data_IF_144572657782
#
_entry.id   IF_144572657782
#
_cell.length_a   1.000
_cell.length_b   1.000
_cell.length_c   1.000
_cell.angle_alpha   90.00
_cell.angle_beta   90.00
_cell.angle_gamma   90.00
#
_symmetry.space_group_name_H-M   'P 1'
#
loop_
_entity.id
_entity.type
_entity.pdbx_description
1 polymer ?
#
# COMPACT_ATOMS: atom_id res chain seq x y z
N UNK A 1 -23.76 40.43 77.82
CA UNK A 1 -25.08 38.90 77.40
C UNK A 1 -23.64 38.44 76.91
N UNK A 2 -23.58 37.00 77.73
CA UNK A 2 -23.03 35.68 76.82
C UNK A 2 -22.43 35.26 75.33
N UNK A 3 -21.25 34.83 76.00
CA UNK A 3 -20.31 34.09 74.96
C UNK A 3 -21.03 33.56 73.52
N UNK A 4 -20.69 33.55 72.46
CA UNK A 4 -20.87 31.86 71.67
C UNK A 4 -19.76 32.19 70.51
N UNK A 5 -18.48 31.10 71.18
CA UNK A 5 -17.38 30.19 70.76
C UNK A 5 -18.15 29.62 69.10
N UNK A 6 -16.94 29.92 68.06
CA UNK A 6 -17.17 28.88 67.13
C UNK A 6 -15.52 28.70 65.96
N UNK A 7 -14.77 28.30 66.73
CA UNK A 7 -13.91 27.45 66.16
C UNK A 7 -13.43 27.58 64.32
N UNK A 8 -11.90 27.68 64.70
CA UNK A 8 -11.30 27.93 63.35
C UNK A 8 -11.31 26.49 62.64
N UNK A 9 -11.73 25.98 61.34
CA UNK A 9 -11.08 24.84 60.93
C UNK A 9 -10.40 24.80 59.63
N UNK A 10 -8.99 24.58 59.77
CA UNK A 10 -8.17 24.40 59.05
C UNK A 10 -8.18 23.82 57.87
N UNK A 11 -8.25 23.90 56.43
CA UNK A 11 -8.58 23.28 55.36
C UNK A 11 -7.41 22.12 55.44
N UNK A 12 -7.65 21.02 55.00
CA UNK A 12 -7.10 20.13 55.31
C UNK A 12 -5.69 20.08 54.19
N UNK A 13 -4.69 19.92 54.50
CA UNK A 13 -3.31 19.67 53.82
C UNK A 13 -2.95 18.24 53.61
N UNK A 14 -3.97 17.51 52.74
CA UNK A 14 -3.85 16.08 52.46
C UNK A 14 -4.88 15.41 51.33
N UNK A 15 -5.13 16.28 50.01
CA UNK A 15 -5.22 14.90 49.04
C UNK A 15 -4.71 15.32 47.41
N UNK A 16 -3.05 16.25 47.76
CA UNK A 16 -2.60 16.11 46.33
C UNK A 16 -1.28 15.23 46.56
N UNK A 17 -1.21 14.25 46.90
CA UNK A 17 -0.23 13.01 47.15
C UNK A 17 -0.46 11.63 47.27
N UNK A 18 -1.08 11.16 45.93
CA UNK A 18 -1.36 10.19 45.38
C UNK A 18 -1.81 10.13 43.87
N UNK A 19 -0.93 10.35 43.29
CA UNK A 19 -0.78 9.59 41.87
C UNK A 19 -0.13 9.60 41.01
N UNK A 20 1.77 10.19 41.42
CA UNK A 20 2.63 10.32 40.82
C UNK A 20 3.47 9.08 40.94
N UNK A 21 3.12 8.01 41.34
CA UNK A 21 3.86 7.04 41.96
C UNK A 21 3.30 5.66 40.77
N UNK A 22 3.98 5.80 39.53
CA UNK A 22 4.07 4.96 38.71
C UNK A 22 4.45 4.95 37.26
N UNK A 23 5.05 6.05 36.93
CA UNK A 23 5.37 6.35 35.73
C UNK A 23 6.83 5.54 35.95
N UNK A 24 7.28 4.30 35.85
CA UNK A 24 8.58 3.50 36.15
C UNK A 24 9.62 4.41 35.21
N UNK A 25 10.61 5.40 35.72
CA UNK A 25 11.72 5.82 35.32
C UNK A 25 12.22 4.85 34.44
N UNK A 26 12.54 4.43 33.45
CA UNK A 26 13.37 3.71 32.76
C UNK A 26 14.78 4.14 32.49
N UNK A 27 15.83 3.62 32.70
CA UNK A 27 17.19 4.02 32.43
C UNK A 27 17.53 4.58 31.02
N UNK A 28 18.38 5.53 31.04
CA UNK A 28 19.08 6.04 29.93
C UNK A 28 19.69 4.81 28.72
N UNK A 29 19.74 4.01 29.69
CA UNK A 29 19.84 2.34 28.63
C UNK A 29 19.13 1.49 28.15
N UNK A 30 17.84 1.31 28.93
CA UNK A 30 17.25 1.29 28.67
C UNK A 30 16.20 1.61 27.68
N UNK A 31 15.68 3.38 27.46
CA UNK A 31 15.76 4.17 26.12
C UNK A 31 16.42 3.98 25.38
N UNK A 32 17.93 4.20 25.25
CA UNK A 32 19.00 3.91 24.12
C UNK A 32 18.64 1.85 23.55
N UNK A 33 18.31 1.20 24.28
CA UNK A 33 18.13 0.13 23.40
C UNK A 33 16.93 -0.21 22.91
N UNK A 34 16.14 0.45 23.80
CA UNK A 34 14.57 0.18 22.95
C UNK A 34 14.73 1.16 21.71
N UNK A 35 14.59 2.28 21.53
CA UNK A 35 15.22 3.14 20.76
C UNK A 35 16.25 2.66 19.29
N UNK A 36 17.15 2.13 19.78
CA UNK A 36 18.03 1.23 19.01
C UNK A 36 17.20 -0.29 18.44
N UNK A 37 16.74 -0.70 19.34
CA UNK A 37 16.01 -2.00 18.82
C UNK A 37 14.51 -1.72 18.01
N UNK A 38 13.59 -0.37 18.10
CA UNK A 38 12.81 0.17 17.61
C UNK A 38 12.98 0.09 16.16
N UNK A 39 14.09 0.80 16.13
CA UNK A 39 15.07 1.18 15.05
C UNK A 39 15.01 0.17 13.91
N UNK A 40 15.99 -0.87 14.88
CA UNK A 40 16.08 -2.35 13.93
C UNK A 40 14.46 -3.32 13.82
N UNK A 41 13.25 -2.46 14.01
CA UNK A 41 12.16 -3.18 13.37
C UNK A 41 11.10 -1.98 12.78
N UNK A 42 12.11 -1.45 12.24
CA UNK A 42 11.45 -0.27 11.77
C UNK A 42 11.41 -0.23 9.91
N UNK A 43 10.53 0.21 9.14
CA UNK A 43 11.08 -0.20 7.82
C UNK A 43 10.97 1.40 7.70
N UNK A 44 11.98 1.67 7.09
CA UNK A 44 12.67 2.88 7.17
C UNK A 44 12.96 3.08 5.53
N UNK A 45 12.50 4.63 5.34
CA UNK A 45 12.66 4.80 3.77
C UNK A 45 13.76 5.98 3.40
N UNK A 46 14.66 6.34 2.66
CA UNK A 46 15.54 7.13 1.92
C UNK A 46 14.40 8.43 2.00
N UNK A 47 14.92 9.84 1.92
CA UNK A 47 14.26 10.68 1.47
C UNK A 47 13.60 10.45 -0.16
N UNK A 48 14.71 9.71 -0.93
CA UNK A 48 14.61 10.25 -2.43
C UNK A 48 13.87 8.82 -2.83
N UNK A 49 13.66 7.72 -2.10
CA UNK A 49 12.76 6.80 -2.51
C UNK A 49 11.36 6.76 -2.22
N UNK A 50 11.33 7.30 -0.77
CA UNK A 50 10.21 7.82 0.19
C UNK A 50 9.21 8.88 -1.31
N UNK A 51 10.18 9.75 -1.42
CA UNK A 51 9.56 11.06 -2.47
C UNK A 51 9.03 10.44 -3.58
N UNK A 52 10.33 9.16 -4.30
CA UNK A 52 9.95 8.48 -5.21
C UNK A 52 8.29 8.13 -5.49
N UNK A 53 8.53 7.01 -4.25
CA UNK A 53 7.01 6.16 -4.19
C UNK A 53 5.77 7.77 -4.31
N UNK A 54 5.83 8.31 -3.64
CA UNK A 54 4.55 9.03 -3.16
C UNK A 54 4.18 10.08 -5.05
N UNK A 55 5.57 10.10 -5.54
CA UNK A 55 5.43 11.09 -6.85
C UNK A 55 4.49 10.01 -7.76
N UNK A 56 4.92 8.61 -7.89
CA UNK A 56 4.52 7.90 -8.37
C UNK A 56 3.35 7.65 -8.52
N UNK A 57 2.79 7.40 -7.03
CA UNK A 57 1.23 7.58 -6.17
C UNK A 57 0.20 8.59 -7.13
N UNK A 58 1.32 9.79 -6.90
CA UNK A 58 0.27 10.74 -7.04
C UNK A 58 0.07 10.90 -8.65
N UNK A 59 0.46 10.31 -9.66
CA UNK A 59 0.56 10.13 -11.30
C UNK A 59 -1.22 10.09 -11.38
N UNK A 60 -1.55 8.87 -11.45
CA UNK A 60 -3.05 8.91 -11.40
C UNK A 60 -3.74 8.51 -10.43
N UNK A 61 -5.28 8.00 -10.58
CA UNK A 61 -6.14 7.23 -9.57
C UNK A 61 -5.65 5.79 -9.34
N UNK A 62 -5.21 5.27 -9.93
CA UNK A 62 -4.79 3.48 -10.11
C UNK A 62 -3.80 3.10 -9.12
N UNK A 63 -3.71 2.32 -8.39
CA UNK A 63 -2.50 1.58 -7.94
C UNK A 63 -1.03 1.34 -8.28
N UNK A 64 -0.26 1.63 -8.13
CA UNK A 64 1.27 1.70 -7.96
C UNK A 64 2.35 0.84 -7.17
N UNK A 65 2.58 -0.28 -8.66
CA UNK A 65 3.46 -1.69 -7.51
C UNK A 65 4.78 -1.38 -7.91
N UNK A 66 6.04 -1.54 -7.16
CA UNK A 66 6.99 -1.72 -7.17
C UNK A 66 8.13 -2.58 -6.14
N UNK A 67 9.01 -2.51 -6.25
CA UNK A 67 10.36 -3.21 -5.10
C UNK A 67 11.11 -1.97 -4.44
N UNK A 68 11.04 -2.64 -3.07
CA UNK A 68 12.28 -1.57 -2.20
C UNK A 68 13.59 -2.54 -2.27
N UNK A 69 14.79 -1.42 -2.40
CA UNK A 69 15.98 -1.66 -3.13
C UNK A 69 16.83 -1.55 -1.80
N UNK A 70 17.56 -2.31 -1.08
CA UNK A 70 17.95 -2.29 0.04
C UNK A 70 19.59 -2.52 0.15
N UNK A 71 20.51 -1.79 1.41
CA UNK A 71 21.84 -2.28 1.32
C UNK A 71 21.78 -4.00 1.88
N UNK A 72 23.21 -4.32 2.03
CA UNK A 72 23.32 -5.64 2.59
C UNK A 72 23.42 -5.97 3.84
N UNK A 73 23.67 -4.61 4.75
CA UNK A 73 23.97 -4.87 5.79
C UNK A 73 22.64 -3.96 6.91
N UNK A 74 21.92 -3.45 6.15
CA UNK A 74 19.89 -3.06 6.54
C UNK A 74 19.41 -3.33 5.62
N UNK A 75 18.68 -4.26 5.39
CA UNK A 75 17.67 -4.72 4.54
C UNK A 75 16.20 -4.22 5.03
N UNK A 76 16.24 -3.76 6.53
CA UNK A 76 14.59 -2.89 6.10
C UNK A 76 14.96 -1.37 6.09
N UNK A 77 16.21 -0.89 5.46
CA UNK A 77 16.21 0.37 4.62
C UNK A 77 16.17 0.08 3.54
N UNK A 78 15.10 1.11 2.95
CA UNK A 78 14.54 1.08 1.77
C UNK A 78 15.42 2.21 0.86
N UNK A 79 16.25 1.93 0.05
CA UNK A 79 17.18 3.04 -0.31
C UNK A 79 16.76 3.40 -2.02
N UNK A 80 15.68 2.80 -2.45
CA UNK A 80 15.54 3.41 -3.96
C UNK A 80 14.12 1.93 -3.55
N UNK A 81 12.99 2.86 -4.04
CA UNK A 81 11.69 2.57 -5.00
C UNK A 81 11.89 2.14 -6.26
N UNK A 82 11.82 1.30 -7.00
CA UNK A 82 11.85 0.84 -8.55
C UNK A 82 10.73 0.06 -8.91
N UNK A 83 9.62 0.39 -9.87
CA UNK A 83 8.93 -0.19 -10.59
C UNK A 83 9.75 -0.63 -11.47
N UNK A 84 8.55 -1.84 -12.23
CA UNK A 84 8.88 -3.04 -13.22
C UNK A 84 7.31 -3.06 -13.51
N UNK A 85 7.28 -3.25 -15.07
CA UNK A 85 6.10 -3.47 -16.01
C UNK A 85 5.04 -3.76 -15.08
N UNK A 86 3.88 -3.51 -15.56
CA UNK A 86 2.66 -3.59 -14.38
C UNK A 86 0.89 -3.05 -15.29
N UNK A 87 0.19 -4.18 -14.84
CA UNK A 87 -1.26 -3.72 -15.30
C UNK A 87 -1.62 -3.22 -14.19
N UNK A 88 -2.42 -1.51 -13.92
CA UNK A 88 -2.85 -1.27 -12.80
C UNK A 88 -4.28 -0.71 -13.38
N UNK A 89 -4.73 -0.82 -12.14
CA UNK A 89 -6.41 -0.24 -11.66
C UNK A 89 -6.54 -0.01 -10.74
N UNK A 90 -7.77 1.12 -10.32
CA UNK A 90 -7.60 1.71 -8.67
C UNK A 90 -7.77 0.53 -7.62
N UNK A 91 -7.46 -0.37 -7.98
CA UNK A 91 -7.45 -1.91 -6.88
C UNK A 91 -7.29 -2.45 -6.85
N UNK A 92 -6.00 -3.23 -7.98
CA UNK A 92 -5.32 -3.58 -8.43
C UNK A 92 -3.85 -3.52 -9.08
N UNK A 93 -2.92 -4.22 -8.62
CA UNK A 93 -1.06 -4.18 -9.25
C UNK A 93 -1.08 -5.85 -9.80
N UNK A 94 -0.41 -6.12 -11.01
CA UNK A 94 -0.39 -7.06 -11.05
C UNK A 94 1.15 -6.98 -11.99
N UNK A 95 2.18 -7.34 -12.13
CA UNK A 95 3.09 -7.10 -12.72
C UNK A 95 3.28 -8.02 -13.73
N UNK A 96 4.11 -7.73 -14.72
CA UNK A 96 4.10 -8.35 -15.88
C UNK A 96 5.46 -9.60 -15.78
N UNK A 97 5.42 -10.63 -15.24
CA UNK A 97 6.78 -11.73 -15.24
C UNK A 97 7.70 -11.62 -15.89
N UNK A 98 7.49 -11.11 -17.47
CA UNK A 98 9.13 -10.86 -18.10
C UNK A 98 9.76 -9.77 -17.54
N UNK A 99 8.76 -8.62 -17.41
CA UNK A 99 9.36 -7.41 -16.73
C UNK A 99 10.14 -8.30 -15.10
N UNK A 100 9.25 -8.36 -14.56
CA UNK A 100 9.74 -9.14 -12.89
C UNK A 100 11.47 -10.30 -13.52
N UNK A 101 11.24 -11.21 -14.21
CA UNK A 101 12.58 -12.21 -14.32
C UNK A 101 13.99 -10.68 -14.93
N UNK A 102 13.28 -9.96 -15.77
CA UNK A 102 14.73 -9.13 -16.08
C UNK A 102 15.03 -8.51 -14.89
N UNK A 103 14.20 -7.30 -14.24
CA UNK A 103 15.05 -6.59 -13.13
C UNK A 103 15.69 -7.89 -12.25
N UNK A 104 15.08 -8.91 -11.89
CA UNK A 104 15.76 -9.95 -11.27
C UNK A 104 16.82 -10.32 -11.70
N UNK A 105 17.14 -10.57 -12.87
CA UNK A 105 18.65 -10.63 -13.37
C UNK A 105 19.61 -9.46 -13.76
N UNK A 106 18.99 -8.01 -13.85
CA UNK A 106 19.66 -7.02 -13.33
C UNK A 106 20.37 -6.74 -12.25
N UNK A 107 19.45 -7.10 -11.36
CA UNK A 107 19.63 -6.96 -10.15
C UNK A 107 20.99 -8.06 -9.52
N UNK A 108 21.05 -9.46 -9.47
CA UNK A 108 21.85 -9.96 -10.14
C UNK A 108 23.61 -9.70 -10.30
N UNK A 109 23.22 -9.16 -11.93
CA UNK A 109 24.60 -8.88 -12.77
C UNK A 109 25.47 -7.62 -12.17
N UNK A 110 24.51 -6.35 -11.12
CA UNK A 110 24.92 -5.39 -10.33
C UNK A 110 25.60 -6.65 -9.00
N UNK A 111 25.20 -7.52 -8.63
CA UNK A 111 26.23 -8.00 -7.22
C UNK A 111 25.24 -8.57 -6.37
N UNK A 112 23.73 -8.06 -5.93
CA UNK A 112 22.76 -7.62 -5.41
C UNK A 112 22.09 -9.66 -5.25
N UNK A 113 21.95 -9.33 -3.75
CA UNK A 113 21.33 -10.73 -3.51
C UNK A 113 20.03 -10.74 -3.62
N UNK A 114 19.16 -11.67 -3.69
CA UNK A 114 17.21 -11.02 -3.64
C UNK A 114 16.98 -10.77 -2.02
N UNK A 115 17.92 -10.93 -1.13
CA UNK A 115 17.30 -10.53 -0.22
C UNK A 115 17.22 -8.75 -0.40
N UNK A 116 18.13 -8.27 -0.83
CA UNK A 116 18.08 -6.69 -1.18
C UNK A 116 17.05 -6.62 -2.24
N UNK A 117 16.30 -6.64 -2.85
CA UNK A 117 15.32 -6.63 -4.00
C UNK A 117 14.44 -7.12 -4.17
N UNK A 118 14.11 -8.26 -3.76
CA UNK A 118 12.99 -9.14 -3.95
C UNK A 118 11.83 -9.46 -2.83
N UNK A 119 12.71 -9.22 -1.75
CA UNK A 119 11.59 -9.21 -0.41
C UNK A 119 11.09 -8.05 0.09
N UNK A 120 10.58 -6.78 -0.60
CA UNK A 120 10.01 -5.76 -0.14
C UNK A 120 9.14 -5.48 -1.12
N UNK A 121 7.83 -6.10 -1.00
CA UNK A 121 6.79 -5.08 -1.60
C UNK A 121 5.98 -3.97 -1.28
N UNK A 122 6.31 -3.10 -2.69
CA UNK A 122 5.75 -1.55 -2.06
C UNK A 122 4.60 -1.47 -3.07
N UNK A 123 3.60 -0.73 -2.63
CA UNK A 123 2.27 -0.28 -3.40
C UNK A 123 1.61 0.59 -2.39
N UNK A 124 0.68 1.20 -3.58
CA UNK A 124 -0.15 2.27 -2.94
C UNK A 124 -1.83 2.29 -3.14
N UNK A 125 -2.44 2.56 -2.38
CA UNK A 125 -3.65 2.52 -2.32
C UNK A 125 -4.17 3.81 -2.92
N UNK A 126 -4.84 4.65 -4.52
CA UNK A 126 -6.04 5.85 -3.91
C UNK A 126 -7.02 5.74 -3.33
N UNK A 127 -6.72 6.88 -2.89
CA UNK A 127 -8.09 6.86 -1.20
C UNK A 127 -7.02 7.17 0.29
N UNK A 128 -7.65 6.82 1.13
CA UNK A 128 -7.57 7.05 2.34
C UNK A 128 -7.31 6.15 3.45
N UNK A 129 -7.16 4.45 2.89
CA UNK A 129 -6.85 3.16 3.42
C UNK A 129 -5.38 2.56 3.28
N UNK A 130 -4.41 2.59 3.96
CA UNK A 130 -3.51 1.61 3.50
C UNK A 130 -3.71 -0.02 4.12
N UNK A 131 -5.30 -0.16 4.45
CA UNK A 131 -5.00 -1.54 4.45
C UNK A 131 -5.21 -2.25 3.65
N UNK A 132 -4.06 -3.83 3.79
CA UNK A 132 -4.29 -4.44 2.46
C UNK A 132 -5.31 -5.15 2.36
N UNK A 133 -5.91 -5.30 0.66
CA UNK A 133 -7.17 -5.64 0.28
C UNK A 133 -6.56 -7.24 0.27
N UNK A 134 -7.68 -8.13 0.57
CA UNK A 134 -7.66 -9.87 0.34
C UNK A 134 -6.61 -10.18 -0.78
N UNK A 135 -6.94 -9.46 -1.93
CA UNK A 135 -6.07 -9.74 -2.95
C UNK A 135 -4.50 -9.47 -3.37
N UNK A 136 -4.27 -8.75 -1.86
CA UNK A 136 -2.65 -8.17 -1.77
C UNK A 136 -2.58 -9.25 -1.16
N UNK A 137 -3.49 -9.67 0.18
CA UNK A 137 -2.95 -10.53 1.16
C UNK A 137 -2.52 -12.31 0.24
N UNK A 138 -3.29 -12.36 -0.65
CA UNK A 138 -3.46 -13.60 -1.46
C UNK A 138 -2.21 -13.89 -2.20
N UNK A 139 -2.23 -12.53 -3.09
CA UNK A 139 -0.49 -12.42 -3.83
C UNK A 139 0.54 -12.71 -3.40
N UNK A 140 0.50 -11.27 -1.85
CA UNK A 140 1.74 -11.57 -1.26
C UNK A 140 2.46 -12.73 -0.60
N UNK A 141 1.09 -13.93 -0.04
CA UNK A 141 1.41 -15.28 0.32
C UNK A 141 1.66 -15.70 -0.77
N UNK A 142 1.11 -15.84 -2.05
CA UNK A 142 1.38 -16.48 -3.26
C UNK A 142 2.83 -16.54 -3.51
N UNK A 143 3.26 -15.20 -4.06
CA UNK A 143 4.83 -14.34 -4.02
C UNK A 143 5.68 -14.49 -3.05
N UNK A 144 5.54 -14.61 -1.81
CA UNK A 144 6.47 -13.81 -1.02
C UNK A 144 6.63 -15.08 0.43
N UNK A 145 5.43 -16.28 0.10
CA UNK A 145 5.35 -17.08 1.23
C UNK A 145 5.90 -17.85 1.31
N UNK A 146 6.78 -18.36 0.62
CA UNK A 146 7.93 -19.32 0.53
C UNK A 146 9.67 -18.18 1.12
N UNK A 147 9.63 -17.22 1.54
CA UNK A 147 10.44 -16.30 1.41
C UNK A 147 11.04 -16.80 3.14
N UNK A 148 12.65 -16.97 3.39
CA UNK A 148 12.76 -16.45 4.74
C UNK A 148 11.83 -15.13 5.67
N UNK A 149 12.12 -14.70 5.02
CA UNK A 149 11.37 -12.84 5.46
C UNK A 149 10.65 -12.31 4.23
N UNK A 150 9.75 -11.30 4.23
CA UNK A 150 9.16 -10.21 3.06
C UNK A 150 8.29 -9.17 3.88
N UNK A 151 8.22 -8.38 3.04
CA UNK A 151 7.31 -7.50 3.80
C UNK A 151 6.25 -6.86 2.76
N UNK A 152 5.61 -6.45 3.12
CA UNK A 152 3.90 -6.52 2.29
C UNK A 152 4.00 -4.48 3.05
N UNK A 153 3.94 -3.98 2.19
CA UNK A 153 3.61 -2.11 2.61
C UNK A 153 2.94 -1.66 1.58
N UNK A 154 2.09 -0.57 2.21
CA UNK A 154 1.13 0.19 1.41
C UNK A 154 1.14 2.02 2.04
N UNK A 155 1.32 2.37 1.12
CA UNK A 155 0.53 3.78 1.33
C UNK A 155 -0.86 4.09 0.45
N UNK A 156 -1.11 5.00 1.37
CA UNK A 156 -2.50 5.62 0.83
C UNK A 156 -2.39 7.32 0.55
N UNK A 157 -3.52 7.55 -0.16
CA UNK A 157 -3.10 8.67 -0.65
C UNK A 157 -2.85 10.25 0.26
N UNK A 158 -3.41 9.77 1.89
CA UNK A 158 -3.29 10.84 2.57
C UNK A 158 -2.29 10.69 3.36
N UNK A 159 -1.38 9.20 2.93
CA UNK A 159 0.18 9.03 3.34
C UNK A 159 0.27 8.65 4.97
N UNK A 160 -1.22 8.28 5.14
CA UNK A 160 -0.90 6.32 6.29
C UNK A 160 -0.15 5.28 5.54
N UNK A 161 -0.02 4.82 6.56
CA UNK A 161 0.84 3.51 6.14
C UNK A 161 0.83 2.42 7.12
N UNK A 162 0.62 0.91 5.92
CA UNK A 162 1.09 -0.17 6.50
C UNK A 162 2.02 -0.55 6.13
N UNK A 163 2.86 -1.50 6.79
CA UNK A 163 3.52 -2.35 6.87
C UNK A 163 3.56 -4.06 7.72
N UNK A 164 3.44 -5.29 6.92
CA UNK A 164 3.51 -6.17 7.85
C UNK A 164 5.27 -6.91 7.16
N UNK A 165 5.18 -7.17 8.09
CA UNK A 165 6.62 -8.28 7.93
C UNK A 165 6.40 -9.77 8.34
N UNK A 166 6.30 -10.48 7.24
CA UNK A 166 6.19 -12.03 7.19
C UNK A 166 7.53 -12.89 7.64
N UNK A 167 7.76 -13.77 8.16
CA UNK A 167 8.93 -14.23 8.29
C UNK A 167 8.34 -16.05 8.28
N UNK A 168 9.41 -16.71 7.43
CA UNK A 168 9.20 -18.33 7.22
C UNK A 168 10.74 -19.11 8.55
N UNK A 169 11.36 -18.17 9.10
CA UNK A 169 12.08 -18.93 9.73
C UNK A 169 11.66 -19.03 11.35
N UNK A 170 11.64 -20.81 11.70
CA UNK A 170 11.31 -21.47 12.54
C UNK A 170 9.78 -21.33 12.88
N UNK A 171 9.01 -21.33 13.60
CA UNK A 171 7.13 -21.38 13.51
C UNK A 171 6.97 -20.28 12.20
N UNK A 172 7.93 -19.53 12.05
CA UNK A 172 7.27 -18.52 10.98
C UNK A 172 6.26 -17.36 12.16
N UNK A 173 5.88 -16.45 11.10
CA UNK A 173 5.03 -15.62 11.98
C UNK A 173 4.75 -14.32 11.26
N UNK A 174 4.00 -13.34 11.39
CA UNK A 174 3.95 -11.37 10.86
C UNK A 174 3.54 -10.96 11.85
N UNK A 175 4.22 -9.70 11.79
CA UNK A 175 4.08 -8.64 12.66
C UNK A 175 4.03 -7.48 11.92
N UNK A 176 3.01 -6.32 12.31
CA UNK A 176 2.97 -5.23 11.86
C UNK A 176 4.15 -4.15 12.12
N UNK A 177 5.06 -3.89 11.52
CA UNK A 177 6.05 -2.85 11.35
C UNK A 177 5.83 -1.22 11.41
N UNK A 178 6.88 -0.29 12.35
CA UNK A 178 6.19 0.91 11.84
C UNK A 178 7.32 1.35 11.18
N UNK A 179 6.16 2.32 10.13
CA UNK A 179 7.34 3.25 9.20
C UNK A 179 7.95 4.39 8.98
N UNK A 180 9.03 4.72 8.89
CA UNK A 180 9.55 6.08 9.37
C UNK A 180 10.58 6.30 7.92
N UNK A 181 10.76 7.56 7.56
CA UNK A 181 11.69 7.85 7.01
C UNK A 181 12.95 8.41 7.90
N UNK A 182 14.03 8.12 7.28
CA UNK A 182 15.18 8.58 7.36
C UNK A 182 16.35 9.29 7.16
N UNK A 183 16.25 10.19 7.38
CA UNK A 183 16.80 11.76 7.40
C UNK A 183 18.47 11.68 7.67
N UNK A 184 19.06 10.64 8.30
CA UNK A 184 20.48 10.74 8.93
C UNK A 184 21.78 9.93 8.02
N UNK A 185 20.90 9.46 6.99
CA UNK A 185 21.56 9.30 6.06
C UNK A 185 21.63 10.54 4.44
N UNK A 186 22.75 10.46 3.78
CA UNK A 186 22.81 10.84 2.35
C UNK A 186 21.99 10.34 1.75
N UNK A 187 21.21 11.50 0.89
CA UNK A 187 20.00 11.36 -0.12
C UNK A 187 20.59 12.28 -1.09
N UNK A 188 20.06 11.80 -2.39
CA UNK A 188 20.14 12.72 -3.55
C UNK A 188 18.85 13.40 -3.73
N UNK A 189 18.90 14.96 -4.85
CA UNK A 189 18.12 14.93 -5.33
C UNK A 189 17.09 14.53 -5.68
N UNK A 190 15.36 14.82 -5.53
CA UNK A 190 14.66 14.63 -6.64
C UNK A 190 15.15 14.43 -8.24
N UNK A 191 14.54 13.53 -8.91
CA UNK A 191 14.91 13.70 -10.58
C UNK A 191 13.56 13.31 -11.04
N UNK A 192 12.87 13.99 -11.60
CA UNK A 192 11.24 14.18 -11.97
C UNK A 192 11.40 13.30 -13.36
N UNK A 193 12.49 14.17 -14.42
CA UNK A 193 11.97 13.49 -15.56
C UNK A 193 12.79 12.12 -15.41
N UNK A 194 13.64 11.54 -14.76
CA UNK A 194 13.47 10.26 -14.58
C UNK A 194 13.09 9.08 -14.45
N UNK A 195 11.77 9.38 -12.71
CA UNK A 195 10.43 9.39 -12.57
C UNK A 195 9.27 9.36 -13.06
N UNK A 196 9.50 9.93 -14.43
CA UNK A 196 8.31 9.90 -15.49
C UNK A 196 8.74 8.88 -16.36
N UNK A 197 10.20 9.23 -16.79
CA UNK A 197 10.34 7.91 -17.87
C UNK A 197 10.10 6.85 -17.39
N UNK A 198 10.35 6.09 -16.50
CA UNK A 198 10.19 5.14 -15.42
C UNK A 198 9.35 4.76 -15.54
N UNK A 199 8.10 5.55 -14.90
CA UNK A 199 6.42 5.70 -14.79
C UNK A 199 5.66 5.07 -15.77
N UNK A 200 6.29 5.89 -17.31
CA UNK A 200 5.28 5.93 -18.46
C UNK A 200 5.60 4.78 -19.19
N UNK A 201 7.19 4.13 -18.57
CA UNK A 201 7.62 2.70 -19.30
C UNK A 201 6.62 1.31 -18.50
N UNK A 202 6.80 2.12 -17.19
CA UNK A 202 6.43 0.46 -16.09
C UNK A 202 4.59 0.63 -16.04
N UNK A 203 4.40 1.72 -15.86
CA UNK A 203 2.97 1.50 -15.83
C UNK A 203 1.96 1.52 -16.72
N UNK A 204 1.03 0.61 -17.12
CA UNK A 204 -0.05 0.61 -17.73
C UNK A 204 -1.20 0.59 -17.47
N UNK A 205 -2.03 1.00 -17.55
CA UNK A 205 -3.68 1.57 -16.90
C UNK A 205 -4.44 0.61 -18.23
N UNK A 206 -4.84 -0.68 -17.12
CA UNK A 206 -5.82 -1.25 -17.65
C UNK A 206 -7.12 -0.54 -18.59
N UNK A 207 -6.75 -0.82 -19.43
CA UNK A 207 -8.33 0.24 -20.46
C UNK A 207 -9.53 -0.68 -20.00
N UNK A 208 -10.07 -0.17 -18.65
CA UNK A 208 -11.93 -0.36 -18.54
C UNK A 208 -12.68 0.72 -19.68
N UNK A 209 -12.97 -0.37 -20.80
CA UNK A 209 -13.94 0.41 -21.27
C UNK A 209 -13.61 1.41 -22.75
N UNK A 210 -12.09 1.83 -22.91
CA UNK A 210 -12.46 2.73 -23.89
C UNK A 210 -12.40 2.51 -25.57
N UNK A 211 -12.94 1.11 -25.65
CA UNK A 211 -12.62 0.32 -27.08
C UNK A 211 -13.71 -0.05 -27.99
N UNK A 212 -14.91 0.17 -27.18
CA UNK A 212 -16.26 0.29 -27.09
C UNK A 212 -16.90 1.58 -28.55
N UNK A 213 -15.98 2.56 -27.97
CA UNK A 213 -16.65 3.92 -29.22
C UNK A 213 -16.16 4.38 -30.60
N UNK A 214 -15.00 3.10 -30.62
CA UNK A 214 -14.64 2.92 -32.17
C UNK A 214 -15.07 1.90 -33.19
N UNK A 215 -16.54 1.68 -33.16
CA UNK A 215 -17.08 1.12 -34.36
C UNK A 215 -18.82 0.87 -34.35
N UNK A 216 -19.33 1.89 -34.40
CA UNK A 216 -20.40 2.53 -34.98
C UNK A 216 -20.75 3.41 -35.06
N UNK A 217 -20.67 4.21 -36.01
CA UNK A 217 -20.84 5.28 -36.80
C UNK A 217 -21.61 4.80 -38.10
N UNK A 218 -22.25 3.94 -38.34
CA UNK A 218 -23.44 3.97 -39.50
C UNK A 218 -24.75 3.33 -39.23
N UNK A 219 -25.95 4.31 -39.91
CA UNK A 219 -27.02 3.38 -40.10
C UNK A 219 -28.07 2.84 -39.00
N UNK A 220 -28.98 4.17 -38.70
CA UNK A 220 -30.36 3.74 -39.03
C UNK A 220 -30.99 3.13 -37.19
N UNK A 221 -31.70 4.48 -36.71
CA UNK A 221 -32.79 4.15 -35.92
C UNK A 221 -33.17 2.98 -35.19
N UNK A 222 -32.91 2.37 -34.23
CA UNK A 222 -33.59 1.67 -33.15
C UNK A 222 -34.16 2.71 -32.01
N UNK A 223 -34.93 2.95 -31.77
CA UNK A 223 -35.55 3.24 -30.36
C UNK A 223 -35.31 2.61 -29.36
N UNK A 224 -34.60 2.78 -28.18
CA UNK A 224 -33.60 2.72 -27.16
C UNK A 224 -34.56 2.75 -25.75
N UNK A 225 -35.81 3.32 -25.63
CA UNK A 225 -36.66 3.84 -24.53
C UNK A 225 -36.87 2.27 -23.82
N UNK A 226 -36.10 1.62 -23.86
CA UNK A 226 -36.04 0.23 -22.58
C UNK A 226 -34.46 0.35 -22.28
N UNK A 227 -33.56 1.38 -22.39
CA UNK A 227 -32.55 1.17 -22.14
C UNK A 227 -32.01 2.80 -21.11
N UNK A 228 -32.71 3.33 -20.76
CA UNK A 228 -32.60 4.26 -20.24
C UNK A 228 -32.48 3.69 -18.48
N UNK A 229 -31.53 3.50 -18.05
CA UNK A 229 -31.39 3.54 -16.48
C UNK A 229 -32.25 4.12 -15.53
N UNK A 230 -32.90 3.68 -14.58
CA UNK A 230 -33.51 4.93 -14.10
C UNK A 230 -32.93 5.83 -13.07
N UNK A 231 -33.14 6.98 -12.93
CA UNK A 231 -32.48 8.35 -12.70
C UNK A 231 -31.75 7.94 -11.32
N UNK A 232 -32.14 7.21 -10.42
CA UNK A 232 -31.92 6.76 -9.18
C UNK A 232 -30.81 5.48 -8.52
N UNK A 233 -30.54 4.57 -10.27
CA UNK A 233 -29.19 3.66 -9.78
C UNK A 233 -28.05 4.15 -10.23
N UNK A 234 -27.78 5.34 -10.53
CA UNK A 234 -26.43 6.09 -11.11
C UNK A 234 -26.19 7.01 -9.57
N UNK A 235 -26.76 7.65 -9.04
CA UNK A 235 -26.48 8.07 -7.54
C UNK A 235 -26.01 7.22 -6.38
N UNK A 236 -26.73 5.96 -6.66
CA UNK A 236 -26.07 4.83 -5.41
C UNK A 236 -25.12 4.22 -5.70
N UNK A 237 -24.58 3.91 -7.13
CA UNK A 237 -23.43 3.83 -7.72
C UNK A 237 -22.28 5.03 -7.79
N UNK A 238 -22.86 6.41 -7.69
CA UNK A 238 -21.72 7.43 -7.30
C UNK A 238 -21.44 7.83 -6.19
N UNK A 239 -21.83 7.05 -5.07
CA UNK A 239 -21.84 7.42 -3.55
C UNK A 239 -21.37 6.15 -2.30
N UNK A 240 -21.05 4.97 -3.04
CA UNK A 240 -20.09 3.86 -2.54
C UNK A 240 -18.47 4.41 -2.59
N UNK A 241 -17.46 3.51 -1.73
CA UNK A 241 -16.30 3.54 -1.86
C UNK A 241 -16.18 2.84 -3.53
N UNK A 242 -15.50 3.36 -4.11
CA UNK A 242 -15.47 3.20 -5.63
C UNK A 242 -14.72 1.76 -5.67
N UNK A 243 -13.45 1.30 -4.82
CA UNK A 243 -12.72 -0.12 -4.98
C UNK A 243 -13.60 -1.40 -5.04
N UNK A 244 -14.83 -1.06 -3.79
CA UNK A 244 -15.56 -2.58 -4.13
C UNK A 244 -16.50 -2.42 -5.16
N UNK A 245 -16.87 -1.46 -6.28
CA UNK A 245 -17.45 -1.64 -7.61
C UNK A 245 -16.64 -2.12 -8.19
N UNK A 246 -15.38 -2.26 -8.15
CA UNK A 246 -14.49 -2.73 -9.75
C UNK A 246 -14.26 -3.58 -9.15
N UNK A 247 -13.98 -4.49 -8.31
CA UNK A 247 -13.75 -5.87 -8.16
C UNK A 247 -15.27 -6.37 -8.45
N UNK A 248 -16.58 -5.75 -8.23
CA UNK A 248 -17.82 -6.46 -8.81
C UNK A 248 -18.10 -6.53 -10.23
N UNK A 249 -17.05 -5.77 -10.86
CA UNK A 249 -16.92 -5.54 -12.27
C UNK A 249 -15.57 -7.13 -12.77
N UNK A 250 -14.77 -7.08 -12.20
CA UNK A 250 -14.21 -8.12 -12.71
C UNK A 250 -14.39 -9.91 -12.21
N UNK A 251 -14.89 -9.60 -11.68
CA UNK A 251 -15.42 -11.48 -10.93
C UNK A 251 -16.40 -11.75 -11.84
N UNK A 252 -17.08 -10.87 -12.56
CA UNK A 252 -18.21 -11.09 -13.65
C UNK A 252 -18.04 -11.85 -14.92
N UNK A 253 -16.58 -11.27 -15.31
CA UNK A 253 -15.82 -11.37 -16.54
C UNK A 253 -15.48 -12.79 -16.48
N UNK A 254 -15.09 -13.68 -15.58
CA UNK A 254 -14.45 -15.03 -14.61
C UNK A 254 -15.20 -16.47 -15.37
N UNK A 255 -16.32 -16.22 -15.49
CA UNK A 255 -17.17 -17.05 -15.73
C UNK A 255 -17.50 -17.53 -16.85
N UNK A 256 -17.09 -18.10 -17.68
CA UNK A 256 -17.13 -18.69 -19.06
C UNK A 256 -18.45 -18.89 -19.76
N UNK A 257 -18.61 -19.81 -18.60
CA UNK A 257 -20.21 -20.71 -19.40
C UNK A 257 -21.37 -20.36 -19.50
N UNK A 258 -21.42 -18.83 -19.17
CA UNK A 258 -22.90 -18.58 -19.30
C UNK A 258 -22.54 -17.71 -21.10
N UNK A 259 -21.88 -18.06 -21.60
CA UNK A 259 -21.12 -17.50 -23.21
C UNK A 259 -21.16 -18.43 -23.94
N UNK A 260 -21.40 -19.68 -23.87
CA UNK A 260 -21.04 -20.79 -24.54
C UNK A 260 -22.53 -20.32 -26.11
N UNK A 261 -21.55 -19.71 -26.64
CA UNK A 261 -22.61 -19.74 -28.47
C UNK A 261 -21.96 -20.28 -29.04
N UNK A 262 -21.86 -21.90 -29.54
CA UNK A 262 -21.64 -22.88 -30.33
C UNK A 262 -22.22 -23.78 -30.47
N UNK A 263 -23.13 -23.35 -30.88
CA UNK A 263 -23.62 -24.16 -32.19
C UNK A 263 -24.12 -23.78 -33.47
N UNK A 264 -23.13 -23.63 -34.31
CA UNK A 264 -22.80 -23.77 -35.80
C UNK A 264 -23.64 -23.19 -36.72
N UNK A 265 -23.47 -22.05 -37.32
CA UNK A 265 -23.40 -21.73 -38.80
C UNK A 265 -23.01 -22.55 -39.83
N UNK A 266 -23.07 -23.77 -40.12
CA UNK A 266 -23.20 -24.71 -41.19
C UNK A 266 -23.85 -25.45 -42.12
N UNK A 267 -24.35 -24.46 -43.26
CA UNK A 267 -25.67 -25.07 -44.48
C UNK A 267 -27.04 -24.51 -44.04
#
# INVERSE_FOLDING_TARGET
MKNKNLKSQKPNKTVIRANLKQAKHKSSWQVEKETENNRRLTLRFSPTAWAKLLYCRDKSDNEVGGFGITEPDDLLFVKEFVTVKQEVTAVSVKFDDESVANFFEDQVDLGRKPEQFARIWLHSHPGFSPEPSIIDEETFERVFGNCQWAVLFVVAQDNKTYAKLSFNVGPGGQVLIPVGIDYSRDFGPSNRELWDTEYTANINAAEWLSSRTRKQDNSANHDLSGYALPYDFIEEFESMEPEERQFVMDELAERPELWNEEEVMSL
#
